data_IF_982504630779
#
_entry.id   IF_982504630779
#
_cell.length_a   1.000
_cell.length_b   1.000
_cell.length_c   1.000
_cell.angle_alpha   90.00
_cell.angle_beta   90.00
_cell.angle_gamma   90.00
#
_symmetry.space_group_name_H-M   'P 1'
#
loop_
_entity.id
_entity.type
_entity.pdbx_description
1 polymer ?
#
# COMPACT_ATOMS: atom_id res chain seq x y z
N UNK A 1 16.82 36.57 -5.09
CA UNK A 1 16.31 36.70 -3.85
C UNK A 1 16.20 35.35 -3.62
N UNK A 2 16.69 34.95 -2.25
CA UNK A 2 16.13 33.32 -1.68
C UNK A 2 15.08 33.49 -0.88
N UNK A 3 14.37 32.32 -0.99
CA UNK A 3 12.71 32.24 -0.09
C UNK A 3 13.07 31.98 1.27
N UNK A 4 12.21 32.93 2.03
CA UNK A 4 12.33 32.19 3.51
C UNK A 4 12.06 31.28 4.00
N UNK A 5 13.00 29.94 3.99
CA UNK A 5 12.90 29.01 4.63
C UNK A 5 12.27 29.08 5.68
N UNK A 6 11.13 28.67 6.03
CA UNK A 6 10.46 28.25 7.44
C UNK A 6 11.46 26.81 8.02
N UNK A 7 12.42 26.96 8.10
CA UNK A 7 12.73 25.70 9.20
C UNK A 7 11.58 25.08 10.11
N UNK A 8 10.95 24.13 9.87
CA UNK A 8 10.34 23.03 11.03
C UNK A 8 11.31 22.45 11.74
N UNK A 9 11.79 23.33 12.98
CA UNK A 9 12.96 23.18 13.62
C UNK A 9 12.82 22.23 14.92
N UNK A 10 11.17 21.62 14.67
CA UNK A 10 10.72 21.32 15.66
C UNK A 10 10.73 19.35 15.84
N UNK A 11 11.17 18.32 16.45
CA UNK A 11 11.45 17.10 16.23
C UNK A 11 10.10 16.88 17.16
N UNK A 12 8.72 15.99 16.27
CA UNK A 12 7.95 15.59 17.25
C UNK A 12 8.12 14.08 16.96
N UNK A 13 7.61 13.97 18.22
CA UNK A 13 7.92 12.57 18.86
C UNK A 13 6.35 12.09 19.16
N UNK A 14 6.19 10.78 18.68
CA UNK A 14 4.76 9.72 19.31
C UNK A 14 5.47 8.46 19.74
N UNK A 15 4.00 8.29 20.54
CA UNK A 15 4.70 6.95 21.11
C UNK A 15 3.35 5.95 20.76
N UNK A 16 3.62 4.53 20.91
CA UNK A 16 2.44 3.77 21.00
C UNK A 16 2.76 2.75 21.55
N UNK A 17 1.99 1.99 22.43
CA UNK A 17 2.05 1.06 23.57
C UNK A 17 1.87 -0.43 21.89
N UNK A 18 2.71 -1.03 21.78
CA UNK A 18 2.35 -2.71 20.88
C UNK A 18 3.03 -3.90 21.97
N UNK A 19 2.68 -4.89 20.93
CA UNK A 19 2.75 -6.31 21.43
C UNK A 19 3.95 -6.44 22.14
N UNK A 20 5.23 -5.93 21.32
CA UNK A 20 6.33 -5.99 21.63
C UNK A 20 7.10 -5.37 22.55
N UNK A 21 6.44 -3.92 23.02
CA UNK A 21 6.80 -3.00 24.01
C UNK A 21 6.14 -1.73 23.55
N UNK A 22 7.03 -0.37 23.35
CA UNK A 22 6.90 0.88 23.40
C UNK A 22 7.44 0.98 22.07
N UNK A 23 6.43 1.49 21.06
CA UNK A 23 6.75 2.03 19.74
C UNK A 23 6.84 3.29 19.58
N UNK A 24 8.21 3.87 19.62
CA UNK A 24 8.36 5.36 19.42
C UNK A 24 8.74 5.75 17.98
N UNK A 25 7.82 7.23 17.54
CA UNK A 25 8.21 7.57 16.20
C UNK A 25 8.87 9.22 16.52
N UNK A 26 10.06 9.37 15.78
CA UNK A 26 10.25 10.46 15.84
C UNK A 26 10.74 11.23 14.65
N UNK A 27 10.26 11.91 14.04
CA UNK A 27 9.95 12.70 13.19
C UNK A 27 10.64 14.15 12.93
N UNK A 28 12.02 14.25 12.42
CA UNK A 28 12.88 15.26 12.50
C UNK A 28 13.37 15.98 10.80
N UNK A 29 13.45 16.92 10.29
CA UNK A 29 13.33 17.40 9.25
C UNK A 29 14.60 16.85 7.90
N UNK A 30 15.27 15.84 8.42
CA UNK A 30 15.86 15.19 7.89
C UNK A 30 16.21 13.82 7.81
N UNK A 31 15.29 13.22 9.23
CA UNK A 31 15.11 11.90 9.77
C UNK A 31 13.91 11.46 10.16
N UNK A 32 13.72 10.15 9.73
CA UNK A 32 12.41 9.71 10.35
C UNK A 32 13.42 8.30 11.44
N UNK A 33 12.70 8.39 12.88
CA UNK A 33 12.77 7.71 13.68
C UNK A 33 12.23 6.24 13.92
N UNK A 34 12.04 4.85 14.07
CA UNK A 34 11.02 4.04 14.36
C UNK A 34 11.89 3.13 15.12
N UNK A 35 11.70 2.93 16.61
CA UNK A 35 12.37 2.08 17.61
C UNK A 35 10.92 1.53 18.61
N UNK A 36 11.21 0.38 18.31
CA UNK A 36 10.75 -0.61 19.74
C UNK A 36 11.74 -0.64 20.50
N UNK A 37 12.05 -0.65 21.43
CA UNK A 37 13.11 -0.56 22.96
C UNK A 37 13.75 -1.82 22.50
N UNK A 38 15.31 -2.00 23.03
CA UNK A 38 16.30 -2.69 22.62
C UNK A 38 15.40 -4.22 21.94
N UNK A 39 14.81 -3.85 20.93
CA UNK A 39 14.00 -4.92 19.77
C UNK A 39 14.34 -4.58 18.29
N UNK A 40 14.56 -3.38 17.70
CA UNK A 40 14.40 -3.01 16.80
C UNK A 40 14.61 -1.35 16.54
N UNK A 41 15.44 -1.00 15.55
CA UNK A 41 15.00 -0.09 15.06
C UNK A 41 14.98 0.57 13.59
N UNK A 42 14.34 1.56 13.10
CA UNK A 42 14.51 1.66 11.61
C UNK A 42 14.80 3.21 11.61
N UNK A 43 15.69 3.35 10.92
CA UNK A 43 16.00 5.11 10.55
C UNK A 43 16.07 5.21 9.08
N UNK A 44 15.45 6.17 8.67
CA UNK A 44 15.63 6.82 7.48
C UNK A 44 16.10 8.01 7.06
N UNK A 45 17.13 8.18 7.17
CA UNK A 45 18.14 9.42 6.69
C UNK A 45 18.40 9.74 5.39
N UNK A 46 18.15 11.34 4.81
CA UNK A 46 18.16 11.23 3.63
C UNK A 46 17.87 10.54 2.50
N UNK A 47 18.94 9.99 2.24
CA UNK A 47 18.85 9.07 0.92
C UNK A 47 18.59 7.11 1.40
N UNK A 48 18.48 6.80 2.67
CA UNK A 48 18.72 5.74 3.03
C UNK A 48 17.79 5.56 3.97
N UNK A 49 17.41 3.80 3.98
CA UNK A 49 16.44 3.60 4.56
C UNK A 49 17.84 2.72 6.01
N UNK A 50 18.16 2.53 6.79
CA UNK A 50 18.57 1.56 7.72
C UNK A 50 17.71 0.76 8.35
N UNK A 51 17.99 -0.20 8.44
CA UNK A 51 17.10 -1.44 9.86
C UNK A 51 18.06 -2.10 10.31
N UNK A 52 17.81 -1.96 12.01
CA UNK A 52 19.13 -2.96 12.98
C UNK A 52 17.74 -3.81 13.73
N UNK A 53 18.17 -5.30 13.55
CA UNK A 53 17.41 -6.31 14.35
C UNK A 53 18.48 -6.36 15.94
N UNK A 54 18.05 -5.82 16.86
CA UNK A 54 18.90 -5.82 17.77
C UNK A 54 18.43 -7.39 18.46
N UNK A 55 19.77 -8.55 19.07
CA UNK A 55 19.60 -9.90 19.46
C UNK A 55 18.64 -9.58 20.57
N UNK A 56 17.44 -10.29 21.52
CA UNK A 56 16.85 -10.72 22.08
C UNK A 56 17.79 -10.85 23.66
N UNK A 57 17.37 -9.71 24.50
CA UNK A 57 18.35 -9.15 25.37
C UNK A 57 18.17 -10.52 26.22
N UNK A 58 19.52 -11.25 26.64
CA UNK A 58 19.38 -12.61 27.91
C UNK A 58 19.22 -12.45 29.25
N UNK A 59 17.80 -12.70 28.78
CA UNK A 59 17.12 -12.89 30.65
C UNK A 59 17.49 -14.58 31.04
N UNK A 60 18.20 -13.90 32.66
CA UNK A 60 18.80 -15.17 33.46
C UNK A 60 20.06 -15.43 33.62
N UNK A 61 20.17 -16.53 34.58
CA UNK A 61 21.54 -17.20 34.68
C UNK A 61 22.07 -17.44 33.31
N UNK A 62 21.64 -17.25 31.96
CA UNK A 62 22.84 -17.79 30.84
C UNK A 62 23.06 -16.20 30.64
N UNK A 63 22.63 -14.98 31.30
CA UNK A 63 23.68 -14.00 31.48
C UNK A 63 25.25 -14.07 31.71
N UNK A 64 25.89 -15.05 32.53
CA UNK A 64 26.59 -15.81 33.14
C UNK A 64 27.35 -16.56 32.41
N UNK A 65 26.94 -17.49 31.35
CA UNK A 65 27.96 -17.66 30.45
C UNK A 65 28.83 -17.51 29.27
N UNK A 66 30.03 -16.86 29.10
CA UNK A 66 30.34 -16.46 28.16
C UNK A 66 30.23 -17.26 27.12
N UNK A 67 29.97 -16.90 25.88
CA UNK A 67 30.33 -17.48 24.74
C UNK A 67 31.57 -16.83 23.86
N UNK A 68 32.05 -17.28 22.90
CA UNK A 68 33.16 -16.70 22.25
C UNK A 68 32.64 -15.55 21.09
N UNK A 69 31.48 -15.62 21.26
CA UNK A 69 30.96 -14.29 20.06
C UNK A 69 28.88 -14.32 20.49
N UNK A 70 28.93 -12.76 21.02
CA UNK A 70 27.33 -12.33 21.45
C UNK A 70 27.30 -12.63 20.10
N UNK A 71 25.53 -12.72 19.28
CA UNK A 71 25.11 -12.35 18.37
C UNK A 71 24.97 -10.87 17.90
N UNK A 72 26.28 -10.37 16.97
CA UNK A 72 25.88 -9.14 16.71
C UNK A 72 24.81 -8.84 16.29
N UNK A 73 24.28 -7.21 16.37
CA UNK A 73 23.03 -6.71 15.37
C UNK A 73 23.28 -6.96 14.39
N UNK A 74 22.07 -7.18 13.60
CA UNK A 74 21.78 -7.35 12.21
C UNK A 74 21.45 -5.76 11.56
N UNK A 75 22.75 -5.06 10.95
CA UNK A 75 22.26 -4.05 10.38
C UNK A 75 22.26 -4.25 8.68
N UNK A 76 21.05 -3.84 8.25
CA UNK A 76 20.94 -3.43 7.16
C UNK A 76 20.68 -2.18 6.16
N UNK A 77 20.97 -1.82 5.44
CA UNK A 77 20.75 -0.62 4.70
C UNK A 77 20.03 -0.32 2.96
N UNK A 78 19.17 0.18 2.78
CA UNK A 78 19.24 0.28 1.52
C UNK A 78 18.35 1.59 0.91
N UNK A 79 18.96 1.64 -0.20
CA UNK A 79 18.86 3.53 -0.88
C UNK A 79 17.02 3.43 -1.55
N UNK A 80 16.87 4.66 -0.96
CA UNK A 80 15.20 5.11 -1.08
C UNK A 80 15.14 5.88 -2.60
N UNK A 81 16.00 6.01 -3.02
CA UNK A 81 16.03 6.07 -4.91
C UNK A 81 16.15 5.02 -5.28
N UNK A 82 16.47 3.68 -5.22
CA UNK A 82 16.30 2.93 -5.63
C UNK A 82 14.91 1.98 -5.46
N UNK A 83 13.91 2.26 -4.72
CA UNK A 83 13.06 1.81 -4.20
C UNK A 83 11.83 2.68 -4.15
N UNK A 84 10.84 2.09 -3.35
CA UNK A 84 9.43 2.64 -2.71
C UNK A 84 9.30 1.75 -1.64
N UNK A 85 8.73 2.74 -0.59
CA UNK A 85 8.70 2.81 1.00
C UNK A 85 6.91 2.72 0.62
N UNK A 86 6.99 1.67 1.29
CA UNK A 86 5.06 1.83 1.74
C UNK A 86 4.68 1.47 3.14
N UNK A 87 3.72 2.21 3.40
CA UNK A 87 3.65 2.20 5.00
C UNK A 87 2.01 1.31 4.65
N UNK A 88 1.67 0.06 5.12
CA UNK A 88 0.43 -0.39 5.13
C UNK A 88 -0.01 -1.03 6.26
N UNK A 89 -1.58 -0.68 6.27
CA UNK A 89 -2.39 -1.30 7.55
C UNK A 89 -2.91 -2.47 6.87
N UNK A 90 -3.10 -3.39 8.23
CA UNK A 90 -3.83 -4.66 8.15
C UNK A 90 -4.94 -4.78 7.75
N UNK A 91 -5.99 -4.64 7.29
CA UNK A 91 -7.75 -4.82 7.08
C UNK A 91 -8.35 -4.96 8.50
N UNK A 92 -8.11 -6.19 8.71
CA UNK A 92 -8.65 -6.85 9.99
C UNK A 92 -7.81 -7.00 11.53
N UNK A 93 -6.15 -6.83 11.29
CA UNK A 93 -6.10 -7.03 12.18
C UNK A 93 -5.12 -5.86 13.21
N UNK A 94 -5.18 -4.28 12.24
CA UNK A 94 -4.40 -3.21 12.65
C UNK A 94 -2.89 -3.34 12.53
N UNK A 95 -2.44 -4.28 12.16
CA UNK A 95 -0.65 -3.85 12.43
C UNK A 95 -0.11 -3.32 11.57
N UNK A 96 0.60 -2.53 11.89
CA UNK A 96 0.75 -1.66 10.88
C UNK A 96 2.37 -2.30 10.34
N UNK A 97 2.63 -2.37 8.57
CA UNK A 97 3.66 -2.85 8.67
C UNK A 97 4.41 -1.88 7.74
N UNK A 98 5.77 -2.41 7.12
CA UNK A 98 6.77 -0.87 6.62
C UNK A 98 7.39 -2.43 5.37
N UNK A 99 6.84 -1.81 4.24
CA UNK A 99 7.24 -2.35 3.21
C UNK A 99 8.13 -1.55 1.90
N UNK A 100 9.39 -2.33 1.67
CA UNK A 100 10.31 -1.57 0.76
C UNK A 100 10.50 -2.74 -0.72
N UNK A 101 9.85 -1.72 -1.70
CA UNK A 101 10.68 -2.75 -3.18
C UNK A 101 12.14 -2.27 -3.06
N UNK A 102 12.59 -3.17 -3.28
CA UNK A 102 14.35 -3.72 -3.32
C UNK A 102 14.60 -3.40 -4.69
N UNK A 103 13.58 -4.11 -5.32
CA UNK A 103 13.86 -3.94 -6.99
C UNK A 103 12.52 -4.01 -7.40
N UNK A 104 12.67 -3.03 -9.29
CA UNK A 104 11.42 -2.83 -9.61
C UNK A 104 10.11 -4.36 -9.51
N UNK A 105 9.35 -4.54 -9.26
CA UNK A 105 8.11 -5.29 -9.11
C UNK A 105 8.92 -6.63 -7.61
N UNK A 106 9.72 -6.15 -6.93
CA UNK A 106 9.67 -7.05 -5.69
C UNK A 106 10.23 -6.37 -4.08
N UNK A 107 8.73 -6.71 -3.59
CA UNK A 107 8.20 -5.82 -2.17
C UNK A 107 9.17 -6.89 -0.94
N UNK A 108 9.20 -6.56 0.08
CA UNK A 108 9.79 -7.29 1.11
C UNK A 108 9.24 -6.23 2.07
N UNK A 109 8.52 -6.91 2.74
CA UNK A 109 7.38 -6.43 4.46
C UNK A 109 9.04 -6.68 5.27
N UNK A 110 9.45 -5.48 5.83
CA UNK A 110 10.85 -5.19 6.56
C UNK A 110 10.35 -5.32 8.19
N UNK A 111 9.09 -4.60 8.81
CA UNK A 111 8.31 -4.87 9.83
C UNK A 111 7.33 -4.99 9.29
N UNK A 112 6.51 -5.61 10.75
CA UNK A 112 5.45 -5.57 10.91
C UNK A 112 5.17 -5.66 12.81
N UNK A 113 4.16 -4.41 12.97
CA UNK A 113 4.09 -4.37 14.25
C UNK A 113 2.88 -4.38 14.40
N UNK A 114 2.78 -5.00 15.79
CA UNK A 114 1.24 -6.00 15.97
C UNK A 114 0.47 -4.95 17.37
N UNK A 115 -0.45 -4.79 17.07
CA UNK A 115 -1.20 -3.88 18.30
C UNK A 115 -1.30 -5.20 19.89
N UNK A 116 -1.32 -4.02 20.66
CA UNK A 116 -1.73 -4.52 21.84
C UNK A 116 -3.13 -5.33 22.03
N UNK A 117 -2.97 -6.94 22.66
CA UNK A 117 -4.86 -7.60 22.69
C UNK A 117 -5.27 -6.51 23.13
N UNK A 118 -6.81 -6.40 22.33
CA UNK A 118 -8.29 -5.32 23.02
C UNK A 118 -8.26 -6.17 24.01
N UNK A 119 -8.28 -5.90 25.15
CA UNK A 119 -8.42 -6.38 26.44
C UNK A 119 -8.77 -5.50 27.72
N UNK A 120 -8.84 -4.33 27.39
CA UNK A 120 -9.19 -3.07 28.09
C UNK A 120 -9.36 -1.74 27.47
N UNK A 121 -9.43 -0.64 27.99
CA UNK A 121 -9.91 0.55 27.56
C UNK A 121 -8.29 1.00 26.90
N UNK A 122 -7.28 0.25 27.65
CA UNK A 122 -5.74 0.90 27.56
C UNK A 122 -5.65 0.51 26.08
N UNK A 123 -5.61 -0.76 26.27
CA UNK A 123 -5.80 -1.53 24.85
C UNK A 123 -6.25 -0.68 23.87
N UNK A 124 -7.13 -0.18 23.76
CA UNK A 124 -8.06 0.62 22.65
C UNK A 124 -7.40 2.10 22.51
N UNK A 125 -6.61 2.49 23.49
CA UNK A 125 -5.80 3.74 23.63
C UNK A 125 -4.72 3.34 22.78
N UNK A 126 -4.06 2.34 23.00
CA UNK A 126 -2.79 2.19 22.04
C UNK A 126 -3.22 1.46 20.72
N UNK A 127 -4.08 1.32 20.44
CA UNK A 127 -4.93 0.71 19.20
C UNK A 127 -4.95 2.57 18.29
N UNK A 128 -5.77 3.42 19.05
CA UNK A 128 -5.66 4.37 18.32
C UNK A 128 -3.98 5.29 18.26
N UNK A 129 -3.23 5.41 19.11
CA UNK A 129 -2.03 5.36 19.14
C UNK A 129 -1.24 5.71 18.05
N UNK A 130 -1.51 4.17 17.44
CA UNK A 130 -0.61 2.53 16.34
C UNK A 130 -1.33 4.15 15.46
N UNK A 131 -2.32 3.59 14.87
CA UNK A 131 -3.32 3.89 14.15
C UNK A 131 -2.71 5.58 13.82
N UNK A 132 -2.98 6.66 14.63
CA UNK A 132 -2.22 7.82 14.29
C UNK A 132 -0.99 7.74 13.91
N UNK A 133 0.37 7.00 14.45
CA UNK A 133 1.59 6.75 14.45
C UNK A 133 1.58 6.32 13.10
N UNK A 134 0.83 5.54 12.81
CA UNK A 134 0.93 5.09 11.36
C UNK A 134 0.76 6.25 9.81
N UNK A 135 -0.17 7.01 10.35
CA UNK A 135 -0.61 8.30 9.91
C UNK A 135 0.68 8.97 9.56
N UNK A 136 1.33 9.46 10.49
CA UNK A 136 2.28 10.17 11.17
C UNK A 136 3.67 9.83 9.70
N UNK A 137 3.78 8.69 10.13
CA UNK A 137 4.79 8.01 9.47
C UNK A 137 4.78 7.71 7.75
N UNK A 138 2.98 7.47 8.04
CA UNK A 138 3.04 7.86 6.26
C UNK A 138 3.47 8.84 5.33
N UNK A 139 2.84 9.82 6.28
CA UNK A 139 2.62 11.49 5.83
C UNK A 139 4.38 11.78 5.92
N UNK A 140 4.98 11.57 6.67
CA UNK A 140 6.38 11.97 6.33
C UNK A 140 7.66 10.59 5.62
N UNK A 141 6.91 9.73 5.36
CA UNK A 141 7.78 8.91 4.24
C UNK A 141 6.75 9.24 2.84
N UNK A 142 5.68 9.85 2.74
CA UNK A 142 5.25 10.19 1.36
C UNK A 142 5.82 10.18 -0.07
N UNK A 143 6.83 11.13 0.34
CA UNK A 143 7.96 11.15 -1.24
C UNK A 143 8.33 9.98 -1.20
N UNK A 144 8.50 8.77 -0.60
CA UNK A 144 9.43 7.50 -0.70
C UNK A 144 8.25 6.99 -1.61
N UNK A 145 7.04 7.14 -1.28
CA UNK A 145 6.18 6.08 -2.13
C UNK A 145 5.83 5.84 -3.60
N UNK A 146 6.58 6.95 -4.24
CA UNK A 146 6.29 6.70 -5.38
C UNK A 146 4.41 6.62 -6.26
N UNK A 147 4.51 7.70 -5.89
CA UNK A 147 2.46 8.13 -6.04
C UNK A 147 1.29 6.71 -5.96
N UNK A 148 2.13 6.05 -4.74
CA UNK A 148 1.34 4.97 -3.56
C UNK A 148 0.62 6.04 -2.71
N UNK A 149 -0.70 6.14 -3.03
CA UNK A 149 -1.57 6.84 -2.11
C UNK A 149 -1.80 5.87 -0.93
N UNK A 150 -2.71 4.81 -0.97
CA UNK A 150 -2.60 3.76 0.05
C UNK A 150 -2.34 2.60 -0.21
N UNK A 151 -1.51 2.15 1.01
CA UNK A 151 -1.17 0.58 0.96
C UNK A 151 -1.60 -0.38 2.29
N UNK A 152 -2.39 -1.57 2.18
CA UNK A 152 -3.70 -2.14 3.06
C UNK A 152 -2.86 -3.93 2.81
N UNK A 153 -2.99 -4.39 3.78
CA UNK A 153 -3.05 -5.83 3.74
C UNK A 153 -3.50 -6.63 4.47
N UNK A 154 -3.92 -7.77 3.59
CA UNK A 154 -4.62 -9.09 3.87
C UNK A 154 -4.30 -10.48 4.12
N UNK A 155 -4.88 -10.62 5.12
CA UNK A 155 -4.17 -12.29 5.08
C UNK A 155 -3.20 -11.55 6.53
N UNK A 156 -2.58 -13.11 6.82
CA UNK A 156 -1.69 -13.20 8.71
C UNK A 156 -0.30 -13.91 7.78
N UNK A 157 0.50 -13.26 8.74
CA UNK A 157 1.78 -13.46 9.04
C UNK A 157 2.23 -13.49 7.48
N UNK A 158 3.10 -15.24 6.94
CA UNK A 158 3.72 -14.87 5.41
C UNK A 158 2.82 -15.37 4.34
N UNK A 159 1.41 -15.69 5.06
CA UNK A 159 0.16 -15.71 3.90
C UNK A 159 -0.43 -14.16 3.66
N UNK A 160 0.01 -13.45 3.16
CA UNK A 160 -0.30 -11.81 2.94
C UNK A 160 -0.19 -11.20 1.44
N UNK A 161 -1.25 -10.59 1.30
CA UNK A 161 -1.70 -9.99 0.05
C UNK A 161 -1.40 -8.24 0.43
N UNK A 162 -0.29 -7.44 -0.50
CA UNK A 162 -1.05 -6.25 -0.13
C UNK A 162 -1.67 -5.34 -1.78
N UNK A 163 -2.46 -4.71 -0.97
CA UNK A 163 -3.09 -3.87 -2.14
C UNK A 163 -2.67 -2.53 -2.23
N UNK A 164 -1.89 -2.19 -3.15
CA UNK A 164 -1.96 -0.62 -3.43
C UNK A 164 -2.17 0.60 -4.03
N UNK A 165 -3.04 1.04 -3.86
CA UNK A 165 -4.06 2.63 -4.98
C UNK A 165 -2.66 3.50 -5.09
N UNK A 166 -3.00 3.02 -6.22
CA UNK A 166 -2.36 4.36 -6.96
C UNK A 166 -3.81 5.29 -7.31
N UNK A 167 -3.16 6.47 -8.00
CA UNK A 167 -4.20 7.57 -8.44
C UNK A 167 -5.20 6.38 -9.58
N UNK A 168 -4.72 6.18 -10.48
CA UNK A 168 -5.49 5.68 -11.59
C UNK A 168 -5.03 4.08 -12.12
N UNK A 169 -5.24 3.10 -10.50
CA UNK A 169 -5.36 1.49 -10.49
C UNK A 169 -4.97 1.16 -9.08
N UNK A 170 -5.32 0.15 -8.78
CA UNK A 170 -4.95 -0.84 -7.61
C UNK A 170 -3.95 -1.92 -8.34
N UNK A 171 -2.75 -2.39 -7.38
CA UNK A 171 -2.25 -3.65 -7.36
C UNK A 171 -1.93 -4.39 -6.60
N UNK A 172 -2.12 -5.43 -6.73
CA UNK A 172 -2.27 -6.69 -5.95
C UNK A 172 -0.41 -7.14 -5.66
N UNK A 173 -0.12 -7.36 -5.06
CA UNK A 173 1.24 -7.50 -4.37
C UNK A 173 1.10 -9.01 -3.72
N UNK A 174 1.42 -10.05 -4.03
CA UNK A 174 1.13 -11.36 -3.25
C UNK A 174 2.53 -12.18 -3.04
N UNK A 175 2.57 -12.69 -1.90
CA UNK A 175 3.54 -14.11 -2.11
C UNK A 175 3.27 -15.29 -2.58
N UNK A 176 3.92 -15.92 -3.85
CA UNK A 176 3.48 -16.94 -4.03
C UNK A 176 3.87 -18.27 -3.09
N UNK A 177 2.97 -19.15 -3.20
CA UNK A 177 3.12 -20.28 -2.04
C UNK A 177 4.58 -21.11 -1.39
N UNK A 178 5.45 -20.54 -2.32
CA UNK A 178 6.59 -21.08 -2.46
C UNK A 178 7.92 -20.38 -2.41
N UNK A 179 7.55 -19.20 -2.60
CA UNK A 179 8.50 -17.61 -2.69
C UNK A 179 9.12 -17.19 -1.67
N UNK A 180 10.26 -16.70 -0.95
CA UNK A 180 10.62 -15.70 -0.57
C UNK A 180 9.49 -14.34 -0.66
N UNK A 181 9.61 -14.17 -1.53
CA UNK A 181 8.97 -12.60 -2.24
C UNK A 181 8.06 -12.16 -2.41
N UNK A 182 7.41 -11.22 -2.43
CA UNK A 182 5.80 -10.89 -2.75
C UNK A 182 6.86 -9.95 -4.11
N UNK A 183 5.67 -10.31 -4.90
CA UNK A 183 5.83 -9.92 -6.46
C UNK A 183 4.30 -9.06 -6.69
N UNK A 184 4.19 -8.10 -7.32
CA UNK A 184 2.79 -7.77 -8.29
C UNK A 184 2.30 -9.21 -9.09
N UNK A 185 0.89 -9.30 -8.61
CA UNK A 185 0.54 -10.25 -9.60
C UNK A 185 -0.72 -9.91 -10.39
N UNK A 186 -1.20 -8.78 -10.04
CA UNK A 186 -2.17 -8.07 -10.61
C UNK A 186 -2.31 -6.51 -10.13
N UNK A 187 -3.20 -6.12 -11.51
CA UNK A 187 -3.52 -4.45 -11.96
C UNK A 187 -4.73 -4.98 -12.20
N UNK A 188 -5.65 -3.41 -11.29
CA UNK A 188 -7.28 -3.15 -12.20
C UNK A 188 -6.92 -1.49 -12.11
N UNK A 189 -7.04 -1.09 -13.01
CA UNK A 189 -7.07 0.10 -13.68
C UNK A 189 -8.27 0.61 -13.13
N UNK A 190 -8.77 2.25 -13.04
CA UNK A 190 -9.94 2.89 -13.10
C UNK A 190 -10.65 2.79 -14.57
N UNK A 191 -10.03 2.59 -15.85
CA UNK A 191 -10.53 2.87 -17.29
C UNK A 191 -11.09 1.33 -17.39
N UNK A 192 -11.66 0.14 -16.07
CA UNK A 192 -11.75 -0.87 -16.43
C UNK A 192 -11.18 -1.72 -16.84
N UNK A 193 -9.63 -1.89 -17.09
CA UNK A 193 -8.78 -2.85 -17.46
C UNK A 193 -7.87 -3.15 -16.64
N UNK A 194 -7.81 -4.37 -16.93
CA UNK A 194 -7.58 -5.41 -15.97
C UNK A 194 -6.25 -6.31 -16.30
N UNK A 195 -5.31 -6.43 -15.43
CA UNK A 195 -4.05 -7.39 -15.62
C UNK A 195 -3.56 -8.63 -14.62
N UNK A 196 -3.96 -9.48 -15.56
CA UNK A 196 -2.98 -10.35 -14.75
C UNK A 196 -1.19 -10.69 -14.59
N UNK A 197 -0.54 -9.94 -13.83
CA UNK A 197 0.82 -9.80 -13.76
C UNK A 197 1.38 -11.58 -13.83
N UNK A 198 0.88 -12.51 -13.50
CA UNK A 198 1.61 -14.06 -13.60
C UNK A 198 1.73 -14.39 -14.94
N UNK A 199 2.73 -14.90 -15.81
CA UNK A 199 2.60 -15.94 -16.48
C UNK A 199 2.56 -15.29 -17.95
N UNK A 200 2.01 -15.67 -19.36
CA UNK A 200 1.61 -14.87 -20.15
C UNK A 200 0.46 -14.12 -20.30
N UNK A 201 0.30 -12.93 -19.16
CA UNK A 201 -0.39 -12.06 -18.64
C UNK A 201 -1.82 -11.93 -19.48
N UNK A 202 -3.24 -12.31 -19.00
CA UNK A 202 -4.37 -12.29 -19.37
C UNK A 202 -4.77 -10.78 -19.36
N UNK A 203 -4.76 -10.05 -20.18
CA UNK A 203 -5.36 -8.87 -19.73
C UNK A 203 -6.95 -8.56 -20.43
N UNK A 204 -7.81 -7.93 -19.80
CA UNK A 204 -9.42 -8.02 -20.22
C UNK A 204 -9.96 -6.43 -19.30
N UNK A 205 -10.88 -6.17 -20.24
CA UNK A 205 -11.55 -5.12 -20.13
C UNK A 205 -12.99 -5.58 -18.86
N UNK A 206 -13.06 -4.88 -18.09
CA UNK A 206 -14.23 -4.97 -17.33
C UNK A 206 -15.20 -3.30 -17.04
N UNK A 207 -16.09 -3.93 -17.98
CA UNK A 207 -16.87 -2.12 -17.89
C UNK A 207 -17.52 -2.00 -16.91
N UNK A 208 -18.07 -2.75 -15.81
CA UNK A 208 -18.92 -2.69 -14.92
C UNK A 208 -18.45 -3.07 -13.45
N UNK A 209 -18.27 -2.21 -12.26
CA UNK A 209 -18.05 -2.45 -10.95
C UNK A 209 -19.11 -4.40 -10.35
N UNK A 210 -20.27 -3.89 -11.54
CA UNK A 210 -21.16 -5.52 -11.01
C UNK A 210 -20.40 -6.68 -11.78
N UNK A 211 -19.40 -6.67 -13.15
CA UNK A 211 -18.54 -7.84 -13.15
C UNK A 211 -17.29 -8.26 -12.24
N UNK A 212 -17.30 -7.58 -10.83
CA UNK A 212 -15.98 -7.89 -10.20
C UNK A 212 -17.01 -8.97 -9.31
N UNK A 213 -16.68 -9.84 -9.59
CA UNK A 213 -17.39 -10.94 -8.50
C UNK A 213 -16.37 -12.09 -7.72
N UNK A 214 -17.22 -12.53 -6.77
CA UNK A 214 -16.49 -13.49 -5.78
C UNK A 214 -17.16 -14.83 -5.54
N UNK A 215 -15.83 -15.86 -6.72
CA UNK A 215 -16.09 -17.41 -6.43
C UNK A 215 -15.20 -17.75 -5.10
N UNK A 216 -15.64 -18.46 -4.20
CA UNK A 216 -14.42 -19.27 -3.59
C UNK A 216 -13.14 -18.69 -2.90
N UNK A 217 -11.91 -19.40 -3.52
CA UNK A 217 -11.00 -18.34 -3.37
C UNK A 217 -10.50 -17.40 -4.52
N UNK A 218 -11.23 -16.99 -5.27
CA UNK A 218 -10.85 -16.08 -6.51
C UNK A 218 -11.82 -14.87 -6.74
N UNK A 219 -11.33 -14.03 -6.70
CA UNK A 219 -11.87 -12.90 -7.50
C UNK A 219 -11.87 -12.82 -9.21
N UNK A 220 -13.24 -12.60 -9.83
CA UNK A 220 -13.36 -13.01 -11.01
C UNK A 220 -13.74 -11.85 -12.02
N UNK A 221 -13.64 -10.94 -13.11
CA UNK A 221 -13.83 -9.94 -13.38
C UNK A 221 -14.28 -10.58 -15.24
N UNK A 222 -14.98 -9.86 -15.38
CA UNK A 222 -16.22 -10.23 -16.52
C UNK A 222 -15.91 -9.25 -17.68
N UNK A 223 -16.38 -9.69 -18.65
CA UNK A 223 -16.48 -8.80 -20.21
C UNK A 223 -18.20 -7.99 -19.84
N UNK A 224 -18.31 -7.61 -21.17
CA UNK A 224 -19.76 -7.53 -21.40
C UNK A 224 -20.66 -8.60 -21.56
N UNK A 225 -20.36 -9.34 -22.49
CA UNK A 225 -20.80 -10.67 -22.79
C UNK A 225 -20.38 -12.02 -21.94
N UNK A 226 -20.71 -11.73 -20.73
CA UNK A 226 -20.44 -12.59 -19.39
C UNK A 226 -18.92 -13.50 -19.74
N UNK A 227 -17.97 -13.46 -20.80
CA UNK A 227 -16.97 -14.04 -21.16
C UNK A 227 -15.93 -13.60 -19.73
N UNK A 228 -15.19 -14.61 -19.49
CA UNK A 228 -14.39 -13.99 -18.25
C UNK A 228 -13.20 -12.99 -18.49
N UNK A 229 -12.70 -12.10 -18.40
CA UNK A 229 -11.55 -10.95 -18.69
C UNK A 229 -10.07 -11.70 -17.57
N UNK A 230 -10.81 -11.33 -16.13
CA UNK A 230 -9.57 -11.74 -15.73
C UNK A 230 -10.00 -12.84 -14.26
N UNK A 231 -8.44 -13.12 -13.50
CA UNK A 231 -9.20 -14.04 -12.38
C UNK A 231 -7.65 -13.71 -11.36
N UNK A 232 -7.61 -13.55 -10.44
CA UNK A 232 -7.32 -13.15 -9.29
C UNK A 232 -7.54 -14.71 -8.16
N UNK A 233 -6.34 -15.56 -7.81
CA UNK A 233 -6.53 -16.37 -6.68
C UNK A 233 -5.32 -15.89 -5.57
N UNK A 234 -6.58 -16.31 -4.55
CA UNK A 234 -5.93 -15.56 -3.19
C UNK A 234 -6.40 -16.72 -2.35
N UNK A 235 -6.09 -17.63 -2.47
CA UNK A 235 -5.89 -19.22 -1.54
C UNK A 235 -6.28 -19.12 -0.20
N UNK A 236 -5.26 -18.35 0.27
CA UNK A 236 -4.55 -18.03 1.55
C UNK A 236 -5.12 -16.62 2.40
N UNK A 237 -5.95 -15.77 1.13
CA UNK A 237 -6.53 -14.48 2.33
C UNK A 237 -7.88 -15.14 2.73
N UNK A 238 -8.35 -14.45 3.58
CA UNK A 238 -9.56 -14.72 4.60
C UNK A 238 -10.95 -14.32 3.48
N UNK A 239 -12.23 -15.62 3.72
CA UNK A 239 -13.18 -15.20 2.63
C UNK A 239 -13.79 -13.39 2.94
N UNK A 240 -13.18 -12.87 4.05
CA UNK A 240 -13.89 -11.89 4.70
C UNK A 240 -13.18 -10.79 3.93
N UNK A 241 -11.71 -10.99 4.00
CA UNK A 241 -10.42 -10.05 3.40
C UNK A 241 -10.78 -10.55 1.69
N UNK A 242 -11.07 -10.92 0.89
CA UNK A 242 -11.57 -11.45 -0.24
C UNK A 242 -12.55 -10.34 -0.25
N UNK A 243 -13.61 -10.53 -0.08
CA UNK A 243 -14.71 -9.65 -0.01
C UNK A 243 -14.44 -8.25 0.09
N UNK A 244 -13.37 -7.62 0.73
CA UNK A 244 -13.26 -6.45 0.78
C UNK A 244 -11.97 -5.93 -0.32
N UNK A 245 -11.34 -6.59 -0.49
CA UNK A 245 -10.38 -6.33 -1.68
C UNK A 245 -11.37 -6.67 -2.91
N UNK A 246 -12.40 -7.40 -2.85
CA UNK A 246 -13.72 -7.16 -4.35
C UNK A 246 -14.26 -6.07 -4.00
N UNK A 247 -14.97 -5.65 -2.96
CA UNK A 247 -15.74 -4.18 -2.65
C UNK A 247 -14.24 -2.99 -3.07
N UNK A 248 -12.85 -3.08 -2.81
CA UNK A 248 -12.26 -2.15 -3.26
C UNK A 248 -11.78 -2.15 -5.09
N UNK A 249 -11.96 -2.96 -5.79
CA UNK A 249 -12.34 -2.94 -6.88
C UNK A 249 -12.95 -2.63 -7.80
N UNK A 250 -14.60 -3.11 -7.09
CA UNK A 250 -15.56 -2.46 -7.62
C UNK A 250 -15.29 -0.95 -7.82
N UNK A 251 -14.99 -0.44 -6.69
CA UNK A 251 -15.06 1.14 -6.34
C UNK A 251 -13.53 1.65 -7.33
N UNK A 252 -12.76 1.01 -7.79
CA UNK A 252 -11.97 1.67 -8.73
C UNK A 252 -11.82 0.93 -10.18
N UNK A 253 -13.11 0.18 -10.39
CA UNK A 253 -13.22 0.69 -11.89
C UNK A 253 -15.44 1.71 -11.91
N UNK A 254 -15.60 1.72 -10.81
CA UNK A 254 -17.06 2.49 -10.87
C UNK A 254 -16.27 4.02 -11.07
N UNK A 255 -15.19 4.42 -10.11
CA UNK A 255 -14.79 5.54 -10.33
C UNK A 255 -13.83 6.23 -11.85
N UNK A 256 -13.71 4.95 -12.88
CA UNK A 256 -13.83 5.64 -14.01
C UNK A 256 -15.24 5.28 -14.93
N UNK A 257 -16.05 4.59 -14.52
CA UNK A 257 -17.19 4.67 -15.41
C UNK A 257 -17.98 6.37 -15.41
N UNK A 258 -17.78 6.70 -13.92
CA UNK A 258 -18.24 8.36 -13.69
C UNK A 258 -17.39 9.17 -14.45
N UNK A 259 -15.83 9.26 -14.86
CA UNK A 259 -15.14 10.14 -15.41
C UNK A 259 -14.98 9.60 -16.95
N UNK A 260 -15.62 8.66 -17.80
CA UNK A 260 -16.23 8.00 -19.18
C UNK A 260 -16.98 8.84 -19.35
N UNK A 261 -18.27 9.23 -18.59
CA UNK A 261 -19.59 9.41 -18.38
C UNK A 261 -19.17 11.14 -18.49
N UNK A 262 -18.32 11.86 -17.45
CA UNK A 262 -18.04 12.71 -17.50
C UNK A 262 -17.48 13.46 -18.99
N UNK A 263 -16.24 12.76 -19.72
CA UNK A 263 -15.72 13.01 -20.72
C UNK A 263 -16.37 13.11 -21.52
N UNK A 264 -17.42 11.54 -22.06
CA UNK A 264 -18.35 11.71 -23.48
C UNK A 264 -19.11 12.59 -23.11
N UNK A 265 -20.07 13.34 -22.15
CA UNK A 265 -21.12 14.59 -22.02
C UNK A 265 -20.07 15.45 -21.82
N UNK A 266 -18.90 15.74 -21.48
CA UNK A 266 -18.10 16.77 -22.47
C UNK A 266 -17.23 17.39 -23.40
N UNK A 267 -17.99 16.37 -24.66
CA UNK A 267 -17.88 16.33 -25.80
C UNK A 267 -18.51 16.92 -26.53
N UNK A 268 -19.64 17.28 -26.23
CA UNK A 268 -21.24 16.97 -27.12
C UNK A 268 -21.80 18.41 -27.00
N UNK A 269 -21.01 19.21 -26.05
CA UNK A 269 -21.09 21.10 -26.21
C UNK A 269 -20.38 21.66 -27.01
N UNK A 270 -19.01 21.25 -27.46
CA UNK A 270 -18.35 21.97 -28.72
C UNK A 270 -18.55 22.13 -30.26
N UNK A 271 -19.31 21.60 -30.42
CA UNK A 271 -19.87 21.18 -31.95
C UNK A 271 -21.38 22.05 -32.49
N UNK A 272 -21.93 22.38 -31.56
CA UNK A 272 -22.87 22.88 -31.97
C UNK A 272 -22.88 24.21 -32.85
N UNK A 273 -21.41 25.39 -32.35
CA UNK A 273 -21.36 26.48 -33.14
C UNK A 273 -21.02 26.82 -34.31
N UNK A 274 -20.18 25.51 -34.68
CA UNK A 274 -19.55 25.58 -36.15
C UNK A 274 -20.95 24.52 -37.09
N UNK A 275 -21.94 24.62 -36.45
CA UNK A 275 -23.15 23.65 -37.68
C UNK A 275 -23.96 24.99 -37.96
N UNK A 276 -23.91 25.93 -37.35
CA UNK A 276 -24.89 27.08 -37.68
C UNK A 276 -24.06 28.17 -39.17
N UNK A 277 -22.80 27.60 -38.56
CA UNK A 277 -21.67 28.77 -39.73
C UNK A 277 -22.17 27.49 -41.14
N UNK A 278 -21.78 26.32 -41.04
CA UNK A 278 -21.59 25.66 -41.97
C UNK A 278 -23.68 25.44 -43.13
N UNK A 279 -24.44 25.83 -42.50
CA UNK A 279 -26.12 25.78 -42.64
C UNK A 279 -26.11 27.60 -43.81
N UNK A 280 -25.38 28.34 -42.59
CA UNK A 280 -25.59 29.88 -43.58
C UNK A 280 -24.46 29.97 -44.90
N UNK A 281 -23.88 29.06 -44.81
CA UNK A 281 -22.98 28.81 -45.73
C UNK A 281 -23.95 28.35 -46.87
N UNK A 282 -24.97 27.50 -47.17
CA UNK A 282 -25.35 26.66 -48.24
C UNK A 282 -26.54 27.77 -48.53
N UNK A 283 -26.82 28.35 -47.58
CA UNK A 283 -28.45 28.92 -48.06
C UNK A 283 -27.79 30.41 -49.03
N UNK A 284 -26.64 31.27 -48.95
CA UNK A 284 -26.30 31.76 -49.95
C UNK A 284 -25.48 31.62 -51.61
N UNK A 285 -25.19 29.86 -51.32
CA UNK A 285 -25.44 29.04 -52.55
C UNK A 285 -26.57 28.93 -53.51
N UNK A 286 -27.29 29.23 -53.26
CA UNK A 286 -29.05 29.27 -54.62
C UNK A 286 -29.64 30.10 -54.24
#
# INVERSE_FOLDING_TARGET
>A
MPAPYRHVTQVESYQARVREGLLRLEIAPRHVLLEIEGKLSLSIHEQFLTWIAHPPERVGWRKWIPRKKDPKPKKRSVRLDEGRLLIASSHLTDVLSIWFEEKEGVYRCLLRIEPVILLDAAALQAWKALEELGKRLSAATSKYARDALVATEYGKGAHTALVVDYKHHSQVIARPVFRERHIPVFEVHGSGKVKNLKGKGQEGLCVSRYSVTLSGDRIRFDQVDGSRAAELHLPWVSPEDRKHIRVRFQDTVDGAHERMLDDALFLDDSDEEDSEQLLGELAEAT
#
